data_IF_507135541260
#
_entry.id   IF_507135541260
#
_cell.length_a   1.000
_cell.length_b   1.000
_cell.length_c   1.000
_cell.angle_alpha   90.00
_cell.angle_beta   90.00
_cell.angle_gamma   90.00
#
_symmetry.space_group_name_H-M   'P 1'
#
loop_
_entity.id
_entity.type
_entity.pdbx_description
1 polymer ?
#
# COMPACT_ATOMS: atom_id res chain seq x y z
N UNK A 1 -45.60 0.27 -3.25
CA UNK A 1 -45.57 -1.10 -3.12
C UNK A 1 -45.30 -1.67 -4.84
N UNK A 2 -44.81 -0.88 -5.51
CA UNK A 2 -44.34 -0.92 -7.01
C UNK A 2 -42.95 -1.16 -7.04
N UNK A 3 -42.21 -0.71 -6.31
CA UNK A 3 -40.51 -1.00 -5.77
C UNK A 3 -40.38 -2.53 -5.33
N UNK A 4 -41.26 -3.35 -4.78
CA UNK A 4 -41.15 -4.89 -4.45
C UNK A 4 -40.86 -5.55 -5.33
N UNK A 5 -39.54 -6.42 -5.03
CA UNK A 5 -39.42 -7.53 -6.40
C UNK A 5 -39.82 -8.93 -5.91
N UNK A 6 -40.43 -9.13 -7.05
CA UNK A 6 -41.70 -10.14 -6.91
C UNK A 6 -41.08 -11.26 -6.09
N UNK A 7 -39.94 -11.77 -6.58
CA UNK A 7 -39.08 -12.84 -5.91
C UNK A 7 -39.90 -12.74 -3.97
N UNK A 8 -39.40 -11.58 -3.36
CA UNK A 8 -40.01 -10.94 -2.07
C UNK A 8 -41.27 -10.95 -1.77
N UNK A 9 -42.13 -11.20 -2.94
CA UNK A 9 -43.60 -11.03 -2.62
C UNK A 9 -44.18 -12.36 -2.65
N UNK A 10 -43.56 -13.05 -3.27
CA UNK A 10 -44.16 -14.75 -3.61
C UNK A 10 -43.26 -15.73 -2.02
N UNK A 11 -41.88 -14.99 -1.17
CA UNK A 11 -41.96 -15.70 -0.56
C UNK A 11 -42.37 -15.22 1.08
N UNK A 12 -43.02 -13.86 1.09
CA UNK A 12 -44.23 -13.17 1.80
C UNK A 12 -45.41 -14.06 1.68
N UNK A 13 -45.75 -14.29 0.24
CA UNK A 13 -47.28 -14.82 0.56
C UNK A 13 -46.78 -16.32 0.76
N UNK A 14 -45.93 -17.26 0.53
CA UNK A 14 -45.65 -18.29 0.94
C UNK A 14 -45.35 -18.52 2.59
N UNK A 15 -44.94 -17.56 3.35
CA UNK A 15 -44.64 -17.48 4.79
C UNK A 15 -46.32 -17.11 5.71
N UNK A 16 -46.76 -16.23 4.83
CA UNK A 16 -47.57 -15.45 5.84
C UNK A 16 -49.09 -15.66 5.62
N UNK A 17 -49.20 -16.64 4.43
CA UNK A 17 -50.58 -16.24 3.87
C UNK A 17 -51.35 -15.63 3.68
N UNK A 18 -50.88 -14.50 3.18
CA UNK A 18 -51.53 -13.27 2.41
C UNK A 18 -51.14 -13.15 1.23
N UNK A 19 -52.59 -12.34 0.20
CA UNK A 19 -52.23 -12.27 -1.12
C UNK A 19 -51.99 -10.61 -1.26
N UNK A 20 -51.41 -10.47 -2.43
CA UNK A 20 -51.06 -9.22 -3.01
C UNK A 20 -51.79 -8.40 -2.33
N UNK A 21 -53.03 -8.67 -3.24
CA UNK A 21 -54.17 -7.34 -2.66
C UNK A 21 -54.16 -7.63 -1.00
N UNK A 22 -54.64 -8.73 0.02
CA UNK A 22 -54.40 -8.25 1.09
C UNK A 22 -53.37 -7.46 1.96
N UNK A 23 -51.75 -7.70 1.09
CA UNK A 23 -50.63 -7.43 1.92
C UNK A 23 -50.97 -5.89 1.32
N UNK A 24 -51.17 -5.13 0.65
CA UNK A 24 -51.59 -3.57 0.31
C UNK A 24 -52.31 -3.20 1.06
N UNK A 25 -53.70 -3.82 1.69
CA UNK A 25 -54.60 -3.89 2.32
C UNK A 25 -54.07 -3.26 3.68
N UNK A 26 -53.41 -3.90 4.00
CA UNK A 26 -52.63 -3.81 5.66
C UNK A 26 -51.69 -2.85 5.59
N UNK A 27 -50.92 -2.52 4.69
CA UNK A 27 -49.82 -1.52 4.83
C UNK A 27 -51.02 -0.57 4.58
N UNK A 28 -51.69 0.28 3.79
CA UNK A 28 -52.50 1.78 3.48
C UNK A 28 -53.45 1.60 4.52
N UNK A 29 -53.54 0.84 5.61
CA UNK A 29 -54.54 0.91 7.02
C UNK A 29 -53.97 0.81 8.30
N UNK A 30 -52.68 0.07 8.58
CA UNK A 30 -52.11 -0.36 9.72
C UNK A 30 -51.94 1.17 10.20
N UNK A 31 -51.55 2.52 9.60
CA UNK A 31 -51.22 3.31 10.32
C UNK A 31 -52.05 4.49 10.27
N UNK A 32 -53.81 4.23 9.86
CA UNK A 32 -54.53 4.76 10.39
C UNK A 32 -55.33 5.14 11.65
N UNK A 33 -55.74 6.45 12.46
CA UNK A 33 -55.42 5.95 13.68
C UNK A 33 -57.17 5.56 13.90
N UNK A 34 -57.10 4.77 14.48
CA UNK A 34 -58.44 3.36 15.10
C UNK A 34 -58.60 2.48 14.60
N UNK A 35 -57.47 1.86 13.73
CA UNK A 35 -57.29 0.54 12.82
C UNK A 35 -56.40 -0.18 13.66
N UNK A 36 -56.77 -0.82 14.41
CA UNK A 36 -56.43 -1.49 15.40
C UNK A 36 -56.02 -2.76 14.39
N UNK A 37 -55.05 -3.74 14.91
CA UNK A 37 -54.66 -4.84 13.53
C UNK A 37 -55.88 -5.95 13.50
N UNK A 38 -56.55 -5.95 15.11
CA UNK A 38 -57.68 -6.53 15.25
C UNK A 38 -58.96 -6.41 14.05
N UNK A 39 -59.10 -5.46 14.29
CA UNK A 39 -60.02 -4.55 12.85
C UNK A 39 -60.09 -5.24 11.29
N UNK A 40 -58.55 -5.22 11.00
CA UNK A 40 -57.56 -5.16 9.96
C UNK A 40 -57.94 -6.90 9.67
N UNK A 41 -57.61 -7.33 10.67
CA UNK A 41 -57.83 -9.34 10.22
C UNK A 41 -59.40 -9.39 9.92
N UNK A 42 -60.00 -9.16 10.57
CA UNK A 42 -61.39 -9.01 10.79
C UNK A 42 -62.18 -8.61 9.30
N UNK A 43 -61.39 -7.65 8.89
CA UNK A 43 -62.05 -7.03 7.17
C UNK A 43 -61.27 -8.05 6.27
N UNK A 44 -60.28 -8.57 6.65
CA UNK A 44 -59.42 -9.15 5.57
C UNK A 44 -59.94 -11.09 5.23
N UNK A 45 -60.17 -11.49 6.87
CA UNK A 45 -60.74 -12.92 7.08
C UNK A 45 -62.56 -13.16 6.94
N UNK A 46 -62.79 -11.52 6.81
CA UNK A 46 -64.48 -12.25 7.32
C UNK A 46 -64.85 -12.68 8.47
N UNK A 47 -64.23 -13.26 9.55
CA UNK A 47 -64.43 -14.04 10.46
C UNK A 47 -64.52 -12.32 11.61
N UNK A 48 -65.92 -12.70 12.49
CA UNK A 48 -66.16 -11.71 13.69
C UNK A 48 -65.57 -11.87 15.07
N UNK A 49 -65.46 -13.17 15.22
CA UNK A 49 -64.86 -14.00 16.34
C UNK A 49 -63.40 -14.09 16.38
N UNK A 50 -62.41 -13.04 15.69
CA UNK A 50 -60.80 -13.49 15.63
C UNK A 50 -60.98 -12.54 17.15
N UNK A 51 -59.80 -13.19 18.00
CA UNK A 51 -59.13 -13.00 18.91
C UNK A 51 -57.81 -12.20 19.16
N UNK A 52 -57.51 -11.27 19.98
CA UNK A 52 -55.76 -10.69 19.71
C UNK A 52 -54.80 -12.28 19.82
N UNK A 53 -55.22 -12.86 19.98
CA UNK A 53 -54.40 -14.12 20.39
C UNK A 53 -53.92 -15.07 19.49
N UNK A 54 -54.94 -14.89 18.31
CA UNK A 54 -55.29 -15.96 17.29
C UNK A 54 -53.75 -15.82 16.07
N UNK A 55 -53.68 -17.00 15.76
CA UNK A 55 -52.10 -16.84 14.64
C UNK A 55 -52.16 -16.39 13.21
N UNK A 56 -53.54 -15.69 13.18
CA UNK A 56 -53.42 -14.88 12.16
C UNK A 56 -53.42 -13.77 12.18
N UNK A 57 -53.75 -13.33 13.34
CA UNK A 57 -53.02 -12.14 13.91
C UNK A 57 -51.73 -11.96 14.27
N UNK A 58 -50.84 -12.99 15.08
CA UNK A 58 -49.55 -12.52 14.97
C UNK A 58 -48.92 -12.64 13.64
N UNK A 59 -49.12 -13.76 12.50
CA UNK A 59 -48.60 -13.76 11.42
C UNK A 59 -48.87 -12.19 10.77
N UNK A 60 -49.80 -10.97 10.63
CA UNK A 60 -50.07 -10.08 10.25
C UNK A 60 -49.52 -9.11 11.20
N UNK A 61 -48.88 -9.47 12.10
CA UNK A 61 -48.13 -8.26 13.05
C UNK A 61 -46.48 -8.82 12.80
N UNK A 62 -46.34 -10.10 12.39
CA UNK A 62 -45.07 -10.77 12.02
C UNK A 62 -45.03 -9.97 10.01
N UNK A 63 -45.33 -9.90 9.96
CA UNK A 63 -45.76 -9.30 8.38
C UNK A 63 -45.74 -7.88 8.20
N UNK A 64 -46.14 -6.89 9.13
CA UNK A 64 -46.19 -5.93 9.42
C UNK A 64 -45.17 -5.02 9.84
N UNK A 65 -44.80 -6.44 10.98
CA UNK A 65 -42.78 -6.23 11.10
C UNK A 65 -42.07 -6.61 10.52
N UNK A 66 -41.98 -7.66 9.76
CA UNK A 66 -41.03 -7.68 8.07
C UNK A 66 -40.91 -7.15 7.33
N UNK A 67 -42.11 -5.79 6.98
CA UNK A 67 -42.35 -5.08 6.13
C UNK A 67 -42.07 -3.80 6.91
N UNK A 68 -41.74 -3.40 7.70
CA UNK A 68 -41.19 -2.24 8.49
C UNK A 68 -39.80 -2.36 8.87
N UNK A 69 -39.18 -4.03 9.14
CA UNK A 69 -38.30 -4.58 8.96
C UNK A 69 -37.57 -4.33 7.89
N UNK A 70 -38.09 -4.28 6.31
CA UNK A 70 -37.68 -4.24 5.01
C UNK A 70 -37.87 -2.79 4.56
N UNK A 71 -39.09 -2.46 5.19
CA UNK A 71 -39.01 -0.94 4.08
C UNK A 71 -39.28 0.67 5.45
N UNK A 72 -39.61 0.58 6.02
CA UNK A 72 -38.94 1.36 7.34
C UNK A 72 -37.64 1.66 7.24
N UNK A 73 -36.34 1.62 6.73
CA UNK A 73 -34.86 1.56 7.06
C UNK A 73 -35.07 2.04 5.41
N UNK A 74 -36.08 2.74 4.21
CA UNK A 74 -35.23 3.55 3.15
C UNK A 74 -35.82 4.35 2.84
N UNK A 75 -36.63 5.43 3.18
CA UNK A 75 -37.20 6.59 3.15
C UNK A 75 -36.98 7.72 3.59
N UNK A 76 -35.64 8.29 3.73
CA UNK A 76 -35.37 9.70 4.02
C UNK A 76 -36.55 10.55 3.81
N UNK A 77 -37.59 11.25 4.77
CA UNK A 77 -38.31 12.43 4.18
C UNK A 77 -37.74 13.01 3.05
N UNK A 78 -38.34 14.04 2.77
CA UNK A 78 -37.87 15.09 1.42
C UNK A 78 -37.49 16.37 2.47
N UNK A 79 -37.82 16.47 3.75
CA UNK A 79 -37.31 17.47 4.49
C UNK A 79 -35.94 17.04 4.72
N UNK A 80 -35.84 15.47 5.20
CA UNK A 80 -34.40 15.38 5.97
C UNK A 80 -32.98 15.16 4.63
N UNK A 81 -33.95 15.10 3.21
CA UNK A 81 -33.30 15.02 1.59
C UNK A 81 -32.78 16.45 1.60
N UNK A 82 -33.41 17.20 1.35
CA UNK A 82 -33.23 18.66 1.70
C UNK A 82 -32.09 19.43 2.94
N UNK A 83 -32.05 18.29 3.81
CA UNK A 83 -30.98 18.72 4.88
C UNK A 83 -29.80 18.46 4.52
N UNK A 84 -29.77 16.96 3.99
CA UNK A 84 -28.58 16.34 3.42
C UNK A 84 -28.18 17.10 2.09
N UNK A 85 -29.03 17.66 1.16
CA UNK A 85 -28.35 18.30 0.14
C UNK A 85 -27.78 19.36 0.87
N UNK A 86 -28.30 20.35 1.44
CA UNK A 86 -27.98 21.57 1.62
C UNK A 86 -26.45 21.08 2.49
N UNK A 87 -25.83 19.94 3.72
CA UNK A 87 -25.05 20.04 4.53
C UNK A 87 -24.15 19.06 4.37
N UNK A 88 -24.03 18.22 3.15
CA UNK A 88 -23.57 17.31 2.91
C UNK A 88 -22.00 17.80 2.86
N UNK A 89 -21.68 19.33 2.16
CA UNK A 89 -20.40 19.89 1.91
C UNK A 89 -19.64 20.02 3.52
N UNK A 90 -20.69 20.34 4.48
CA UNK A 90 -19.80 20.96 5.84
C UNK A 90 -20.14 19.38 6.96
N UNK A 91 -20.88 18.97 6.75
CA UNK A 91 -20.95 17.90 7.55
C UNK A 91 -20.39 16.43 7.52
N UNK A 92 -20.37 15.68 8.20
CA UNK A 92 -19.90 13.97 8.11
C UNK A 92 -21.62 13.74 7.82
N UNK A 93 -21.05 12.71 7.31
CA UNK A 93 -22.60 11.45 6.76
C UNK A 93 -23.25 10.84 8.48
N UNK A 94 -22.39 10.79 9.39
CA UNK A 94 -22.48 10.70 10.62
C UNK A 94 -22.94 12.12 11.86
N UNK A 95 -22.38 12.67 11.70
CA UNK A 95 -23.00 14.25 12.05
C UNK A 95 -24.38 14.48 11.72
N UNK A 96 -24.55 14.33 10.55
CA UNK A 96 -25.50 14.89 9.92
C UNK A 96 -27.05 13.37 10.04
N UNK A 97 -26.25 12.48 10.54
CA UNK A 97 -27.51 11.50 10.89
C UNK A 97 -27.79 11.51 12.47
N UNK A 98 -27.11 12.47 13.10
CA UNK A 98 -27.32 12.60 14.85
C UNK A 98 -27.89 13.43 15.02
N UNK A 99 -28.23 14.98 13.99
CA UNK A 99 -28.94 15.88 13.91
C UNK A 99 -30.23 15.18 13.35
N UNK A 100 -30.40 14.56 12.50
CA UNK A 100 -32.00 13.90 12.00
C UNK A 100 -32.38 12.99 12.76
N UNK A 101 -31.20 12.16 13.41
CA UNK A 101 -31.76 10.88 14.33
C UNK A 101 -31.40 11.59 15.73
N UNK A 102 -32.34 12.23 16.52
CA UNK A 102 -31.52 12.44 17.85
C UNK A 102 -31.56 11.24 18.30
N UNK A 103 -30.58 10.55 19.20
CA UNK A 103 -30.75 9.63 19.98
C UNK A 103 -31.79 10.26 21.30
N UNK A 104 -32.24 9.25 22.21
CA UNK A 104 -33.03 9.48 23.51
C UNK A 104 -32.76 9.62 24.24
N UNK A 105 -32.89 10.86 25.21
CA UNK A 105 -32.08 11.36 26.61
C UNK A 105 -31.25 10.06 27.04
N UNK A 106 -29.83 10.52 26.90
CA UNK A 106 -28.74 9.30 27.82
C UNK A 106 -28.65 7.87 26.94
N UNK A 107 -28.56 8.05 25.47
CA UNK A 107 -28.02 7.43 25.00
C UNK A 107 -26.87 8.11 23.78
N UNK A 108 -25.50 7.17 23.87
CA UNK A 108 -24.74 7.71 22.46
C UNK A 108 -25.34 6.78 21.42
N UNK A 109 -25.40 8.06 20.31
CA UNK A 109 -25.48 7.47 18.76
C UNK A 109 -24.30 6.60 18.67
N UNK A 110 -24.59 5.51 17.98
CA UNK A 110 -23.71 4.23 17.53
C UNK A 110 -23.07 4.87 15.85
N UNK A 111 -21.37 4.72 15.71
CA UNK A 111 -21.25 4.28 14.19
C UNK A 111 -21.73 3.87 13.43
N UNK A 112 -22.28 2.78 13.82
CA UNK A 112 -22.75 1.59 12.79
C UNK A 112 -24.19 1.42 12.93
N UNK A 113 -25.21 2.67 13.46
CA UNK A 113 -26.22 2.83 13.71
C UNK A 113 -27.01 2.53 11.69
N UNK A 114 -28.21 1.90 12.21
CA UNK A 114 -29.09 1.75 10.84
C UNK A 114 -29.41 3.06 10.20
N UNK A 115 -29.04 4.38 11.19
CA UNK A 115 -29.96 5.08 10.81
C UNK A 115 -28.24 6.03 10.32
N UNK A 116 -27.20 6.11 10.67
CA UNK A 116 -25.90 6.64 10.01
C UNK A 116 -25.49 5.78 9.01
N UNK A 117 -25.91 4.42 8.52
CA UNK A 117 -25.61 3.80 6.96
C UNK A 117 -26.84 4.52 6.03
N UNK A 118 -28.56 5.01 6.29
CA UNK A 118 -29.38 5.77 5.80
C UNK A 118 -28.30 7.02 5.42
N UNK A 119 -27.91 7.70 6.00
CA UNK A 119 -27.42 9.04 5.49
C UNK A 119 -26.61 8.58 4.31
N UNK A 120 -25.64 8.19 4.52
CA UNK A 120 -24.39 7.29 4.35
C UNK A 120 -24.85 6.87 2.39
N UNK A 121 -25.90 5.62 2.76
CA UNK A 121 -26.32 5.52 1.63
C UNK A 121 -27.09 6.10 0.38
N UNK A 122 -27.71 7.69 0.84
CA UNK A 122 -27.99 8.93 0.16
C UNK A 122 -26.80 9.28 -0.63
N UNK A 123 -26.41 9.61 0.17
CA UNK A 123 -24.81 10.47 0.02
C UNK A 123 -24.12 9.40 -1.52
N UNK A 124 -23.94 8.39 -1.27
CA UNK A 124 -23.70 7.91 -2.18
C UNK A 124 -24.17 7.24 -3.67
N UNK A 125 -25.89 7.44 -3.19
CA UNK A 125 -26.88 7.41 -4.60
C UNK A 125 -26.45 8.50 -5.34
N UNK A 126 -26.37 9.55 -4.74
CA UNK A 126 -26.39 11.43 -5.24
C UNK A 126 -25.33 11.35 -5.99
N UNK A 127 -24.31 10.95 -5.36
CA UNK A 127 -22.54 10.99 -6.43
C UNK A 127 -22.11 11.69 -5.42
N UNK A 128 -22.50 12.31 -4.25
CA UNK A 128 -21.74 13.14 -3.36
C UNK A 128 -20.63 12.85 -2.81
N UNK A 129 -19.44 13.22 -3.26
CA UNK A 129 -18.03 13.12 -2.68
C UNK A 129 -18.19 13.46 -1.35
N UNK A 130 -17.70 13.21 0.02
CA UNK A 130 -17.93 13.41 1.58
C UNK A 130 -17.01 14.36 1.44
N UNK A 131 -17.29 15.49 1.76
CA UNK A 131 -15.94 16.40 2.02
C UNK A 131 -15.49 16.13 3.17
N UNK A 132 -15.92 15.11 4.34
CA UNK A 132 -15.89 14.43 5.35
C UNK A 132 -14.86 13.72 5.14
N UNK A 133 -13.68 13.68 4.69
CA UNK A 133 -12.51 12.60 4.62
C UNK A 133 -12.51 12.21 5.83
N UNK A 134 -12.37 10.59 5.64
CA UNK A 134 -12.14 9.53 7.06
C UNK A 134 -10.99 10.46 7.84
N UNK A 135 -10.85 10.87 9.40
CA UNK A 135 -10.14 11.20 10.24
C UNK A 135 -8.74 10.37 9.30
N UNK A 136 -7.51 11.25 9.02
CA UNK A 136 -6.85 10.90 8.52
C UNK A 136 -6.02 9.83 9.16
N UNK A 137 -5.99 8.74 8.82
CA UNK A 137 -5.40 7.58 9.46
C UNK A 137 -3.46 7.71 9.47
N UNK A 138 -2.98 7.80 10.84
CA UNK A 138 -1.54 7.64 10.83
C UNK A 138 -1.10 6.56 9.87
N UNK A 139 0.03 7.33 9.29
CA UNK A 139 1.16 6.36 8.88
C UNK A 139 1.27 5.16 9.23
N UNK A 140 1.03 3.95 8.73
CA UNK A 140 1.25 2.32 9.55
C UNK A 140 2.48 2.14 8.41
N UNK A 141 4.03 1.89 8.76
CA UNK A 141 5.00 1.18 8.27
C UNK A 141 4.37 -0.12 7.80
N UNK A 142 4.96 -0.99 6.81
CA UNK A 142 4.53 -2.14 5.94
C UNK A 142 5.50 -2.98 7.43
N UNK A 143 4.38 -4.05 8.03
CA UNK A 143 5.60 -4.57 8.88
C UNK A 143 5.87 -6.06 8.14
N UNK A 144 5.01 -6.28 7.23
CA UNK A 144 5.21 -7.69 6.50
C UNK A 144 5.51 -7.58 4.99
N UNK A 145 6.90 -8.29 4.71
CA UNK A 145 6.89 -8.19 3.65
C UNK A 145 6.07 -8.16 2.00
N UNK A 146 5.28 -9.21 2.36
CA UNK A 146 4.28 -9.40 1.46
C UNK A 146 3.19 -7.89 1.12
N UNK A 147 3.08 -7.05 1.81
CA UNK A 147 2.63 -5.70 2.38
C UNK A 147 3.48 -5.08 0.93
N UNK A 148 4.82 -4.96 1.52
CA UNK A 148 6.18 -4.20 0.70
C UNK A 148 5.72 -4.72 -0.53
N UNK A 149 5.97 -5.67 -1.21
CA UNK A 149 5.75 -6.28 -2.21
C UNK A 149 4.76 -5.76 -2.99
N UNK A 150 3.50 -5.41 -2.40
CA UNK A 150 2.06 -5.14 -3.15
C UNK A 150 2.42 -3.58 -3.49
N UNK A 151 3.43 -2.66 -2.49
CA UNK A 151 3.11 -1.70 -2.96
C UNK A 151 4.50 -1.14 -3.54
N UNK A 152 5.38 -2.25 -3.81
CA UNK A 152 6.50 -2.09 -5.42
C UNK A 152 5.50 -2.55 -6.23
N UNK A 153 4.61 -3.48 -6.17
CA UNK A 153 4.06 -3.91 -7.42
C UNK A 153 3.11 -2.80 -7.76
N UNK A 154 2.39 -2.03 -6.84
CA UNK A 154 1.91 -0.81 -7.36
C UNK A 154 2.48 0.10 -8.56
N UNK A 155 3.31 0.20 -7.79
CA UNK A 155 4.48 1.49 -8.39
C UNK A 155 5.11 0.92 -9.82
N UNK A 156 5.71 -0.15 -9.74
CA UNK A 156 6.41 -0.97 -10.68
C UNK A 156 5.65 -1.32 -11.84
N UNK A 157 5.88 -0.44 -13.07
CA UNK A 157 5.39 -0.71 -14.31
C UNK A 157 5.78 -1.86 -15.30
N UNK A 158 7.05 -2.30 -14.63
CA UNK A 158 7.88 -3.05 -15.44
C UNK A 158 8.04 -4.82 -14.93
N UNK A 159 7.55 -4.69 -13.56
CA UNK A 159 7.90 -6.14 -12.96
C UNK A 159 6.54 -6.49 -11.52
N UNK A 160 5.57 -7.53 -12.19
CA UNK A 160 5.23 -7.92 -10.52
C UNK A 160 5.99 -8.56 -10.35
N UNK A 161 6.36 -8.66 -9.13
CA UNK A 161 7.43 -9.18 -8.08
C UNK A 161 6.37 -10.64 -7.90
N UNK A 162 7.20 -11.48 -7.79
CA UNK A 162 6.27 -13.07 -7.37
C UNK A 162 6.60 -12.79 -5.68
N UNK A 163 5.60 -13.06 -5.29
CA UNK A 163 5.26 -14.14 -3.70
C UNK A 163 6.68 -14.09 -3.04
N UNK A 164 6.66 -13.40 -1.69
CA UNK A 164 8.26 -13.32 -0.85
C UNK A 164 8.90 -14.61 -0.74
N UNK A 165 8.05 -15.74 -0.83
CA UNK A 165 9.22 -17.38 -1.28
C UNK A 165 10.08 -17.38 -2.57
N UNK A 166 9.30 -17.10 -3.35
CA UNK A 166 10.13 -17.17 -4.82
C UNK A 166 10.42 -16.34 -5.10
N UNK A 167 10.88 -14.86 -4.28
CA UNK A 167 12.13 -14.21 -4.64
C UNK A 167 13.37 -14.76 -4.52
N UNK A 168 14.42 -14.29 -5.17
CA UNK A 168 16.00 -14.68 -5.06
C UNK A 168 16.31 -13.59 -4.18
N UNK A 169 17.38 -14.23 -3.45
CA UNK A 169 18.02 -13.74 -2.41
C UNK A 169 18.24 -11.89 -2.12
N UNK A 170 18.92 -11.64 -3.35
CA UNK A 170 19.17 -10.17 -3.47
C UNK A 170 17.66 -9.27 -3.55
N UNK A 171 16.13 -9.50 -4.22
CA UNK A 171 15.27 -9.24 -3.83
C UNK A 171 14.82 -8.98 -2.46
N UNK A 172 14.73 -10.39 -2.40
CA UNK A 172 14.29 -10.56 -0.55
C UNK A 172 15.00 -9.24 0.44
N UNK A 173 16.65 -9.46 0.47
CA UNK A 173 17.12 -8.17 0.84
C UNK A 173 16.59 -6.94 0.37
N UNK A 174 16.98 -7.07 -0.63
CA UNK A 174 16.07 -5.11 -0.72
C UNK A 174 14.71 -4.75 -0.19
N UNK A 175 13.55 -5.98 -0.15
CA UNK A 175 12.32 -5.69 0.48
C UNK A 175 12.29 -5.60 1.88
N UNK A 176 13.14 -6.00 2.36
CA UNK A 176 13.64 -6.04 3.84
C UNK A 176 14.39 -4.52 4.11
N UNK A 177 15.30 -4.38 3.57
CA UNK A 177 15.92 -2.96 3.85
C UNK A 177 14.79 -1.76 2.65
N UNK A 178 13.81 -1.81 2.25
CA UNK A 178 12.90 -0.79 1.58
C UNK A 178 11.62 -0.70 3.07
N UNK A 179 11.26 -1.88 3.67
CA UNK A 179 10.49 -1.77 4.90
C UNK A 179 11.23 -1.24 6.30
N UNK A 180 12.86 -1.24 5.88
CA UNK A 180 13.38 -0.26 7.10
C UNK A 180 13.17 0.82 7.12
N UNK A 181 13.14 1.49 5.58
CA UNK A 181 13.26 2.99 4.79
C UNK A 181 12.16 3.77 5.66
N UNK A 182 11.06 2.81 5.00
CA UNK A 182 9.64 3.43 5.19
C UNK A 182 8.90 3.28 6.78
N UNK A 183 9.95 2.41 7.52
CA UNK A 183 9.71 2.57 9.03
C UNK A 183 10.34 3.61 9.71
N UNK A 184 11.39 4.25 8.63
CA UNK A 184 11.67 5.84 9.42
C UNK A 184 10.83 7.07 9.84
N UNK A 185 11.21 7.17 11.16
CA UNK A 185 10.37 8.23 11.81
C UNK A 185 10.29 9.66 11.10
N UNK A 186 11.45 9.89 10.24
CA UNK A 186 11.07 11.29 9.53
C UNK A 186 9.80 10.75 8.16
N UNK A 187 10.00 9.90 7.84
CA UNK A 187 9.40 9.56 6.77
C UNK A 187 7.86 9.50 6.88
N UNK A 188 7.80 8.50 8.31
CA UNK A 188 6.29 8.82 8.85
C UNK A 188 5.99 10.51 9.41
N UNK A 189 6.37 11.47 9.70
CA UNK A 189 6.27 12.66 10.42
C UNK A 189 6.12 13.30 9.53
N UNK A 190 6.61 13.48 8.00
CA UNK A 190 6.87 14.19 6.78
C UNK A 190 5.19 13.82 6.27
N UNK A 191 4.93 12.15 6.08
CA UNK A 191 3.51 11.71 5.36
C UNK A 191 2.56 12.35 6.17
N UNK A 192 2.70 12.50 7.80
CA UNK A 192 1.60 13.22 8.40
C UNK A 192 1.16 14.57 7.95
N UNK A 193 1.90 15.42 7.12
CA UNK A 193 2.28 16.79 7.13
C UNK A 193 1.25 17.28 5.90
N UNK A 194 1.28 16.08 5.33
CA UNK A 194 0.46 16.32 3.81
C UNK A 194 -1.18 16.21 3.62
N UNK A 195 -2.46 17.33 3.73
CA UNK A 195 -3.38 17.75 3.64
C UNK A 195 -4.61 16.55 3.07
N UNK A 196 -3.84 16.37 1.74
CA UNK A 196 -4.58 15.52 0.75
C UNK A 196 -3.77 14.13 0.82
N UNK A 197 -5.33 13.34 0.87
CA UNK A 197 -4.66 11.50 0.67
C UNK A 197 -4.08 11.63 -0.59
N UNK A 198 -4.20 12.35 -1.80
CA UNK A 198 -3.38 12.25 -3.21
C UNK A 198 -1.76 12.52 -2.94
N UNK A 199 -1.72 13.46 -2.43
CA UNK A 199 -0.51 13.48 -1.93
C UNK A 199 0.37 13.03 -1.23
N UNK A 200 -0.26 12.39 0.43
CA UNK A 200 0.24 11.19 0.94
C UNK A 200 0.68 9.92 0.02
N UNK A 201 -0.42 9.93 -1.29
CA UNK A 201 -0.21 8.26 -1.48
C UNK A 201 1.15 8.77 -2.55
N UNK A 202 0.88 9.78 -3.46
CA UNK A 202 2.29 10.25 -4.35
C UNK A 202 3.72 10.18 -3.71
N UNK A 203 3.65 10.76 -1.76
CA UNK A 203 4.97 10.78 -1.60
C UNK A 203 5.59 9.43 -1.29
N UNK A 204 4.33 8.62 -1.20
CA UNK A 204 5.07 7.21 -0.68
C UNK A 204 5.16 6.30 -1.79
N UNK A 205 4.61 6.19 -3.18
CA UNK A 205 4.96 5.99 -3.99
C UNK A 205 6.40 6.22 -4.61
N UNK A 206 6.13 7.29 -4.81
CA UNK A 206 7.46 8.11 -5.34
C UNK A 206 8.70 7.54 -4.81
N UNK A 207 8.39 7.75 -3.02
CA UNK A 207 10.18 7.16 -2.64
C UNK A 207 10.19 5.46 -2.78
N UNK A 208 9.31 4.46 -2.39
CA UNK A 208 9.08 3.59 -3.07
C UNK A 208 9.81 3.08 -4.61
N UNK A 209 9.95 3.86 -5.76
CA UNK A 209 9.91 4.00 -6.80
C UNK A 209 11.33 4.10 -6.76
N UNK A 210 12.22 5.21 -5.98
CA UNK A 210 13.02 5.60 -6.21
C UNK A 210 14.32 4.67 -4.99
N UNK A 211 13.54 4.12 -4.45
CA UNK A 211 14.68 3.23 -3.00
C UNK A 211 14.37 1.70 -3.09
N UNK A 212 13.60 1.21 -3.95
CA UNK A 212 13.18 -0.21 -4.32
C UNK A 212 13.87 -1.33 -4.46
N UNK A 213 14.76 -0.65 -5.22
CA UNK A 213 15.88 -1.38 -6.05
C UNK A 213 17.55 -1.40 -5.45
N UNK A 214 17.26 -0.48 -4.43
CA UNK A 214 18.41 -0.12 -3.75
C UNK A 214 18.73 -0.30 -1.90
N UNK A 215 19.20 -1.72 -1.93
CA UNK A 215 19.17 -1.94 -0.46
C UNK A 215 20.76 -1.27 0.25
N UNK A 216 21.08 -0.37 -0.24
CA UNK A 216 22.69 -0.29 0.32
C UNK A 216 22.53 1.48 0.30
N UNK A 217 21.49 2.29 1.42
CA UNK A 217 21.30 3.04 1.15
C UNK A 217 21.71 3.46 2.40
N UNK A 218 22.08 4.48 2.48
CA UNK A 218 22.82 5.50 4.02
C UNK A 218 21.92 6.10 4.54
N UNK A 219 21.05 6.47 5.88
CA UNK A 219 20.70 6.75 6.44
C UNK A 219 20.05 8.76 6.08
N UNK A 220 21.79 9.07 5.55
CA UNK A 220 21.94 10.49 5.05
C UNK A 220 21.17 10.49 3.67
N UNK A 221 21.31 9.49 2.74
CA UNK A 221 20.71 9.02 1.58
C UNK A 221 19.56 9.07 1.95
N UNK A 222 18.74 8.46 2.59
CA UNK A 222 17.44 8.14 2.66
C UNK A 222 16.27 9.19 3.56
N UNK A 223 17.28 10.51 3.95
CA UNK A 223 16.81 11.57 4.56
C UNK A 223 16.64 12.37 2.85
N UNK A 224 17.75 12.69 1.89
CA UNK A 224 17.99 13.11 1.00
C UNK A 224 16.72 12.78 -0.53
N UNK A 225 16.23 11.71 -0.24
CA UNK A 225 15.20 10.86 -0.93
C UNK A 225 13.94 11.16 -0.35
N UNK A 226 13.78 11.28 0.97
CA UNK A 226 12.97 11.82 1.61
C UNK A 226 12.82 13.29 1.36
N UNK A 227 13.29 14.26 1.20
CA UNK A 227 13.58 15.30 0.46
C UNK A 227 13.43 15.44 -0.93
N UNK A 228 13.67 14.88 -1.41
CA UNK A 228 13.24 14.76 -3.01
C UNK A 228 12.01 14.46 -3.34
N UNK A 229 11.39 13.40 -2.25
CA UNK A 229 10.18 13.19 -2.67
C UNK A 229 8.97 14.25 -1.91
N UNK A 230 9.68 14.97 -1.65
CA UNK A 230 8.89 16.28 -1.07
C UNK A 230 8.72 17.44 -1.73
N UNK A 231 10.15 17.55 -2.74
CA UNK A 231 9.68 18.13 -3.77
C UNK A 231 9.07 17.61 -4.72
N UNK A 232 8.69 16.83 -5.14
CA UNK A 232 8.15 16.46 -6.16
C UNK A 232 6.42 16.54 -5.99
N UNK A 233 5.76 16.33 -4.25
CA UNK A 233 4.41 16.47 -3.97
C UNK A 233 4.31 17.90 -4.16
N UNK A 234 5.24 18.99 -3.59
CA UNK A 234 5.12 20.22 -3.42
C UNK A 234 5.20 20.62 -5.44
N UNK A 235 5.46 20.32 -6.16
CA UNK A 235 5.77 20.41 -7.59
C UNK A 235 4.28 20.26 -8.23
N UNK A 236 3.82 19.22 -7.86
CA UNK A 236 2.37 19.07 -8.31
C UNK A 236 1.11 19.60 -7.80
N UNK A 237 1.62 20.18 -6.51
CA UNK A 237 1.13 21.30 -6.15
C UNK A 237 0.56 22.77 -6.68
N UNK A 238 2.14 23.37 -6.79
CA UNK A 238 2.03 24.41 -7.29
C UNK A 238 1.56 24.43 -8.78
N UNK A 239 2.27 23.03 -9.24
CA UNK A 239 1.28 23.31 -10.63
C UNK A 239 -0.58 23.24 -11.02
N UNK A 240 -0.93 22.67 -9.40
CA UNK A 240 -2.34 22.48 -9.40
C UNK A 240 -2.68 24.26 -8.95
N UNK A 241 -2.00 24.55 -8.12
CA UNK A 241 -2.52 26.03 -8.13
C UNK A 241 -2.27 27.32 -9.27
N UNK A 242 -1.45 26.82 -10.33
CA UNK A 242 -1.17 27.56 -11.19
C UNK A 242 -2.18 27.47 -12.42
N UNK A 243 -2.61 26.05 -12.41
CA UNK A 243 -4.02 25.93 -12.97
C UNK A 243 -5.03 26.12 -12.98
N UNK A 244 -5.40 26.56 -11.45
CA UNK A 244 -6.34 27.23 -11.05
C UNK A 244 -6.37 28.49 -11.11
N UNK A 245 -5.26 29.77 -10.93
CA UNK A 245 -4.91 30.54 -11.26
C UNK A 245 -5.47 31.10 -12.66
N UNK A 246 -5.01 29.91 -13.91
CA UNK A 246 -5.10 30.37 -15.42
C UNK A 246 -6.48 30.47 -15.59
N UNK A 247 -7.55 29.88 -14.79
CA UNK A 247 -8.98 29.51 -14.78
C UNK A 247 -9.68 30.80 -14.39
N UNK A 248 -9.15 31.53 -13.32
CA UNK A 248 -9.58 32.71 -12.80
C UNK A 248 -9.18 33.61 -13.63
N UNK A 249 -7.89 33.97 -14.86
CA UNK A 249 -7.50 34.15 -15.78
C UNK A 249 -8.92 34.56 -16.82
N UNK A 250 -8.96 32.87 -17.15
CA UNK A 250 -9.76 33.11 -18.19
C UNK A 250 -11.45 33.32 -17.82
N UNK A 251 -11.94 33.05 -16.83
CA UNK A 251 -13.22 33.61 -16.37
C UNK A 251 -12.65 35.16 -16.04
N UNK A 252 -11.85 35.79 -15.44
CA UNK A 252 -11.96 37.37 -15.58
C UNK A 252 -11.61 38.07 -16.68
N UNK A 253 -11.09 37.11 -17.87
CA UNK A 253 -11.03 37.66 -19.16
C UNK A 253 -12.24 37.80 -20.04
N UNK A 254 -13.46 36.62 -19.76
CA UNK A 254 -14.67 36.83 -20.15
C UNK A 254 -15.65 37.50 -19.96
N UNK A 255 -15.71 38.53 -18.45
CA UNK A 255 -16.24 39.58 -18.11
C UNK A 255 -15.75 41.24 -19.01
N UNK A 256 -15.71 41.37 -19.60
CA UNK A 256 -15.07 43.13 -19.80
C UNK A 256 -15.22 44.25 -18.99
N UNK A 257 -15.87 44.20 -17.46
CA UNK A 257 -16.23 45.02 -16.75
C UNK A 257 -14.54 45.61 -16.54
N UNK A 258 -14.53 47.38 -16.32
CA UNK A 258 -13.66 47.69 -15.71
C UNK A 258 -12.70 47.22 -14.76
N UNK A 259 -13.37 47.01 -13.55
CA UNK A 259 -12.58 46.32 -12.31
C UNK A 259 -12.20 44.92 -12.67
N UNK A 260 -12.49 44.12 -14.06
CA UNK A 260 -11.78 42.92 -13.52
C UNK A 260 -10.25 43.06 -14.63
N UNK A 261 -9.84 44.19 -15.17
CA UNK A 261 -8.32 44.50 -15.34
C UNK A 261 -7.54 44.60 -14.44
N UNK A 262 -7.91 45.48 -12.95
CA UNK A 262 -6.65 45.20 -12.14
C UNK A 262 -6.90 43.72 -11.69
N UNK A 263 -8.40 43.14 -11.01
CA UNK A 263 -7.92 41.50 -10.83
C UNK A 263 -6.89 40.83 -11.50
N UNK A 264 -7.59 41.04 -12.67
CA UNK A 264 -6.04 40.07 -13.95
C UNK A 264 -4.83 40.63 -13.96
N UNK A 265 -4.38 42.00 -13.82
CA UNK A 265 -2.98 41.96 -13.81
C UNK A 265 -2.71 41.30 -12.29
N UNK A 266 -3.39 41.40 -11.20
CA UNK A 266 -2.82 41.13 -9.98
C UNK A 266 -2.81 39.46 -10.04
N UNK A 267 -3.66 38.42 -10.75
CA UNK A 267 -3.57 36.86 -11.12
C UNK A 267 -2.32 37.06 -12.42
N UNK A 268 -2.03 37.42 -12.92
CA UNK A 268 -0.69 37.38 -13.86
C UNK A 268 0.38 37.61 -13.29
N UNK A 269 0.43 38.52 -11.90
CA UNK A 269 1.57 38.33 -11.21
C UNK A 269 1.81 37.46 -10.67
N UNK A 270 0.84 36.55 -10.22
CA UNK A 270 0.95 35.76 -8.93
C UNK A 270 1.48 34.64 -9.65
N UNK A 271 0.88 34.46 -10.99
CA UNK A 271 1.30 33.21 -12.23
C UNK A 271 2.69 33.40 -11.91
N UNK A 272 2.85 34.72 -12.59
CA UNK A 272 4.70 34.67 -12.72
C UNK A 272 5.53 34.63 -11.23
N UNK A 273 4.68 34.70 -10.37
CA UNK A 273 5.27 34.24 -8.96
C UNK A 273 5.48 32.45 -9.04
N UNK A 274 3.92 31.95 -8.89
CA UNK A 274 4.31 30.54 -9.15
C UNK A 274 4.99 29.86 -9.95
N UNK A 275 5.35 30.40 -11.36
CA UNK A 275 5.95 29.62 -12.39
C UNK A 275 7.18 29.90 -12.00
N UNK A 276 8.10 30.81 -11.26
CA UNK A 276 9.16 31.20 -11.00
C UNK A 276 9.26 30.08 -9.93
N UNK A 277 8.35 29.60 -8.78
CA UNK A 277 8.51 28.98 -7.75
C UNK A 277 8.62 27.22 -8.41
N UNK A 278 7.95 27.09 -9.46
CA UNK A 278 7.96 26.20 -9.99
C UNK A 278 9.24 25.58 -10.64
N UNK A 279 9.74 26.94 -11.31
CA UNK A 279 11.08 26.66 -11.27
C UNK A 279 12.34 26.46 -10.87
N UNK A 280 12.38 27.15 -9.31
CA UNK A 280 13.40 26.64 -8.76
C UNK A 280 12.93 25.13 -7.67
N UNK A 281 11.82 24.67 -7.68
CA UNK A 281 11.24 23.63 -7.38
C UNK A 281 12.71 22.48 -8.05
N UNK A 282 11.80 22.80 -9.54
CA UNK A 282 12.52 21.40 -10.63
C UNK A 282 14.40 21.79 -10.43
N UNK A 283 14.69 22.94 -10.56
CA UNK A 283 15.77 23.02 -10.47
C UNK A 283 16.64 22.16 -9.04
N UNK A 284 15.57 22.45 -7.91
CA UNK A 284 16.36 21.40 -6.70
C UNK A 284 16.05 20.24 -7.28
N UNK A 285 15.22 19.79 -7.65
CA UNK A 285 14.78 18.17 -7.81
C UNK A 285 15.94 17.44 -8.74
N UNK A 286 16.48 19.05 -10.10
CA UNK A 286 17.92 18.16 -10.54
C UNK A 286 18.94 17.89 -9.65
N UNK A 287 19.17 18.93 -8.94
CA UNK A 287 20.13 19.02 -8.55
C UNK A 287 20.54 17.91 -7.69
N UNK A 288 19.25 17.50 -6.31
CA UNK A 288 19.33 16.71 -5.58
C UNK A 288 19.46 15.03 -6.51
N UNK A 289 18.65 14.91 -7.26
CA UNK A 289 18.77 13.66 -8.05
C UNK A 289 20.58 13.30 -8.36
N UNK A 290 20.70 14.52 -9.03
CA UNK A 290 22.61 14.39 -9.29
C UNK A 290 22.73 13.88 -8.61
N UNK A 291 22.95 14.77 -7.43
CA UNK A 291 23.80 15.09 -6.04
C UNK A 291 23.35 13.34 -5.55
N UNK A 292 22.16 12.32 -5.71
CA UNK A 292 22.10 10.78 -5.09
C UNK A 292 22.71 10.36 -5.68
N UNK A 293 22.64 10.78 -6.65
CA UNK A 293 23.58 9.40 -8.42
C UNK A 293 24.84 9.40 -8.38
N UNK A 294 25.22 10.63 -8.05
CA UNK A 294 26.57 10.39 -8.07
C UNK A 294 27.44 10.66 -6.34
N UNK A 295 26.67 10.77 -5.72
CA UNK A 295 27.13 10.16 -4.26
C UNK A 295 27.28 8.62 -4.42
N UNK A 296 26.56 7.94 -4.80
CA UNK A 296 26.42 6.60 -4.99
C UNK A 296 27.31 5.82 -5.68
N UNK A 297 27.33 6.87 -7.14
CA UNK A 297 28.39 6.29 -7.83
C UNK A 297 29.67 6.38 -7.55
N UNK A 298 29.69 7.51 -6.98
CA UNK A 298 31.70 7.29 -6.20
C UNK A 298 31.54 6.46 -5.24
N UNK A 299 30.48 6.03 -4.56
CA UNK A 299 30.65 4.99 -3.50
C UNK A 299 30.64 3.37 -4.42
N UNK A 300 30.48 3.29 -5.35
CA UNK A 300 29.99 1.78 -5.81
C UNK A 300 31.74 1.92 -6.89
N UNK A 301 31.49 3.19 -7.27
CA UNK A 301 33.54 2.94 -8.05
C UNK A 301 34.45 2.68 -6.54
N UNK A 302 34.54 3.29 -5.98
CA UNK A 302 35.38 2.77 -4.37
C UNK A 302 35.39 1.58 -4.39
N UNK A 303 34.39 0.99 -3.75
CA UNK A 303 33.82 -0.37 -3.71
C UNK A 303 34.37 -1.76 -4.86
N UNK A 304 34.17 -1.01 -5.82
CA UNK A 304 34.38 -1.48 -7.03
C UNK A 304 36.10 -1.77 -7.10
N UNK A 305 37.23 -0.53 -7.40
CA UNK A 305 38.30 -0.27 -6.85
C UNK A 305 38.91 -1.09 -5.67
N UNK A 306 37.90 -1.39 -4.48
CA UNK A 306 38.37 -2.24 -3.37
C UNK A 306 38.46 -3.44 -3.83
N UNK A 307 37.23 -4.13 -4.47
CA UNK A 307 37.17 -5.44 -4.78
C UNK A 307 38.26 -5.96 -5.28
N UNK A 308 38.15 -5.26 -6.86
CA UNK A 308 39.81 -5.51 -7.66
C UNK A 308 41.26 -5.55 -7.29
N UNK A 309 41.32 -4.74 -6.14
CA UNK A 309 42.51 -4.76 -5.26
C UNK A 309 42.41 -6.04 -4.45
N UNK A 310 41.40 -6.59 -3.52
CA UNK A 310 40.84 -7.91 -2.66
C UNK A 310 41.27 -9.05 -4.10
N UNK A 311 40.77 -9.06 -5.28
CA UNK A 311 40.98 -9.84 -6.44
C UNK A 311 42.46 -10.44 -6.78
N UNK A 312 43.28 -8.88 -6.78
CA UNK A 312 44.14 -8.94 -7.28
C UNK A 312 45.03 -9.65 -6.05
N UNK A 313 44.96 -9.27 -4.92
CA UNK A 313 45.93 -10.30 -3.93
C UNK A 313 45.37 -11.62 -3.77
N UNK A 314 44.42 -11.78 -3.95
CA UNK A 314 43.66 -12.93 -3.97
C UNK A 314 44.65 -14.32 -5.23
N UNK A 315 44.60 -13.59 -6.61
CA UNK A 315 45.49 -13.94 -7.47
C UNK A 315 46.69 -14.15 -7.14
N UNK A 316 47.36 -13.25 -6.70
CA UNK A 316 49.12 -13.42 -5.72
C UNK A 316 49.09 -14.18 -5.00
N UNK A 317 48.38 -14.77 -3.75
CA UNK A 317 47.92 -15.48 -2.98
C UNK A 317 47.79 -16.92 -3.64
N UNK A 318 47.21 -16.88 -4.10
CA UNK A 318 47.00 -18.23 -5.32
C UNK A 318 48.47 -18.63 -6.29
N UNK A 319 48.71 -17.57 -6.52
CA UNK A 319 50.45 -17.59 -7.65
C UNK A 319 51.42 -18.26 -6.24
N UNK A 320 51.22 -17.65 -5.09
CA UNK A 320 52.29 -18.08 -4.17
C UNK A 320 52.20 -19.23 -3.69
N UNK A 321 50.93 -19.83 -3.42
CA UNK A 321 50.83 -20.91 -3.11
C UNK A 321 50.62 -22.05 -4.36
N UNK A 322 50.77 -21.90 -5.92
CA UNK A 322 51.19 -22.58 -6.84
C UNK A 322 52.75 -22.70 -6.75
N UNK A 323 53.52 -21.60 -6.45
CA UNK A 323 54.96 -21.61 -6.61
C UNK A 323 55.40 -22.51 -5.13
N UNK A 324 54.58 -22.47 -3.99
CA UNK A 324 55.40 -23.43 -2.61
C UNK A 324 55.16 -24.63 -3.51
N UNK A 325 53.79 -25.27 -4.04
CA UNK A 325 53.81 -26.41 -4.68
C UNK A 325 54.34 -26.68 -5.68
N UNK A 326 54.80 -25.96 -6.49
CA UNK A 326 55.94 -26.50 -7.45
C UNK A 326 57.52 -26.94 -6.84
N UNK A 327 58.14 -25.92 -5.93
CA UNK A 327 59.19 -26.30 -5.27
C UNK A 327 59.31 -27.20 -4.28
N UNK A 328 58.07 -27.42 -3.62
CA UNK A 328 57.91 -29.05 -3.11
C UNK A 328 57.98 -30.00 -4.30
N UNK A 329 57.10 -30.30 -5.57
CA UNK A 329 57.31 -30.84 -6.32
C UNK A 329 58.57 -31.39 -7.17
N UNK A 330 59.73 -30.02 -7.04
CA UNK A 330 60.83 -30.02 -7.22
C UNK A 330 61.61 -31.21 -6.46
N UNK A 331 61.82 -30.55 -5.01
CA UNK A 331 62.41 -31.18 -4.05
C UNK A 331 62.06 -32.63 -4.10
N UNK A 332 60.92 -33.27 -4.20
CA UNK A 332 60.32 -34.43 -4.22
C UNK A 332 60.80 -35.13 -5.32
N UNK A 333 61.10 -34.34 -6.55
CA UNK A 333 61.66 -34.81 -7.68
C UNK A 333 63.36 -35.39 -7.56
N UNK A 334 64.16 -34.17 -6.82
CA UNK A 334 65.41 -33.93 -6.55
C UNK A 334 65.87 -35.79 -5.64
N UNK A 335 64.94 -35.72 -4.84
CA UNK A 335 65.13 -36.65 -3.66
C UNK A 335 64.83 -37.85 -4.16
N UNK A 336 64.05 -38.08 -5.49
CA UNK A 336 63.76 -39.35 -5.94
C UNK A 336 65.29 -39.64 -6.81
N UNK A 337 65.02 -38.54 -7.51
CA UNK A 337 66.47 -38.65 -8.30
C UNK A 337 67.77 -39.65 -7.95
N UNK A 338 68.40 -38.32 -6.54
CA UNK A 338 69.15 -38.43 -5.63
C UNK A 338 69.02 -39.97 -4.94
N UNK A 339 68.27 -40.82 -4.89
CA UNK A 339 67.83 -42.10 -4.44
C UNK A 339 67.92 -43.24 -5.17
N UNK A 340 67.42 -42.89 -6.75
CA UNK A 340 68.25 -43.59 -7.75
C UNK A 340 69.39 -43.27 -7.95
N UNK A 341 70.02 -42.31 -8.08
CA UNK A 341 72.00 -42.46 -8.14
C UNK A 341 72.58 -42.99 -6.73
N UNK A 342 71.56 -42.74 -5.60
CA UNK A 342 72.43 -43.69 -4.35
C UNK A 342 72.17 -44.94 -4.78
N UNK A 343 71.05 -45.89 -5.00
CA UNK A 343 70.98 -47.23 -5.62
C UNK A 343 71.72 -47.70 -6.58
N UNK A 344 71.83 -46.71 -8.25
CA UNK A 344 72.81 -46.94 -8.42
C UNK A 344 74.96 -47.15 -7.86
N UNK A 345 74.93 -46.10 -7.38
CA UNK A 345 76.23 -45.92 -6.40
C UNK A 345 76.39 -46.90 -5.30
N UNK A 346 75.48 -47.35 -4.81
CA UNK A 346 75.55 -48.63 -3.72
C UNK A 346 75.71 -50.24 -4.63
N UNK A 347 75.00 -50.06 -5.41
CA UNK A 347 75.26 -51.48 -6.52
C UNK A 347 76.39 -51.43 -7.27
N UNK A 348 77.76 -50.28 -7.48
CA UNK A 348 78.40 -49.90 -7.75
C UNK A 348 79.59 -50.71 -6.62
N UNK A 349 79.51 -50.24 -5.69
CA UNK A 349 80.08 -50.58 -3.83
C UNK A 349 80.04 -52.16 -3.99
N UNK A 350 78.94 -52.76 -4.33
CA UNK A 350 78.45 -54.13 -4.59
C UNK A 350 79.75 -54.73 -5.71
N UNK A 351 79.46 -54.32 -6.75
CA UNK A 351 80.60 -54.67 -8.00
C UNK A 351 81.64 -54.30 -7.68
N UNK A 352 82.20 -53.06 -6.79
CA UNK A 352 83.80 -53.07 -6.61
C UNK A 352 83.92 -54.37 -5.52
N UNK A 353 83.27 -54.48 -4.86
CA UNK A 353 83.45 -55.32 -3.80
C UNK A 353 84.05 -57.01 -4.23
N UNK A 354 82.84 -57.03 -5.22
CA UNK A 354 82.99 -58.37 -6.15
C UNK A 354 84.75 -58.46 -7.07
N UNK A 355 84.96 -57.01 -7.80
CA UNK A 355 86.16 -57.03 -7.93
C UNK A 355 87.30 -56.63 -7.04
N UNK A 356 87.50 -56.35 -6.09
CA UNK A 356 88.29 -56.31 -5.05
C UNK A 356 88.56 -58.09 -4.15
N UNK A 357 87.62 -59.09 -4.46
CA UNK A 357 87.81 -60.42 -4.30
C UNK A 357 87.27 -60.27 -3.28
N UNK A 358 86.93 -59.33 -2.20
CA UNK A 358 86.35 -59.59 -0.20
C UNK A 358 85.25 -60.16 -0.57
N UNK A 359 84.94 -61.59 -0.22
CA UNK A 359 83.94 -62.29 0.08
C UNK A 359 83.29 -62.09 1.48
N UNK A 360 82.63 -61.86 1.97
CA UNK A 360 81.63 -61.92 3.28
C UNK A 360 82.38 -63.07 4.15
N UNK A 361 82.73 -63.97 3.77
CA UNK A 361 83.65 -65.23 4.02
C UNK A 361 84.94 -64.67 4.36
N UNK A 362 85.68 -64.14 3.66
CA UNK A 362 87.10 -63.82 3.91
C UNK A 362 87.11 -62.78 5.24
N UNK A 363 86.40 -62.11 5.54
CA UNK A 363 85.91 -60.72 6.50
C UNK A 363 86.23 -61.68 8.06
N UNK A 364 85.41 -63.01 7.98
CA UNK A 364 84.69 -63.21 9.27
C UNK A 364 86.11 -64.49 9.66
N UNK A 365 86.71 -64.87 8.53
CA UNK A 365 87.97 -65.61 8.87
C UNK A 365 89.25 -65.19 9.62
N UNK A 366 89.47 -63.78 9.93
CA UNK A 366 90.39 -63.42 10.49
C UNK A 366 90.02 -62.86 11.46
#
# INVERSE_FOLDING_TARGET
>A
MDDVSPLILQKWEKRYGLNEQMMRFVITNYQKPGFGLVKIARKIFGDRKISSKDKRINDLRNFVLAYERHFRGKHLTEEQKEFIDKNYRIMSAYDMAKEIFPPPEGKRFEPLSLDAKKVYEYIKIKGYSEVGGKPMQKYKPPKQPKVAIKKINKVSYDSQWPPYNELSSRKKFCVDQLMSYLNSPRFSAVYQKFETESERELYEDEFIKSTFNKPDLSTEEVNLYINLCINYVLQLRVQQQMNDVNKMIDEATSDPSGDTKQIRITLTDLLGKKTTEFEKLQTRIEKLTDTLTGTRKNRLEAMAKVNESISSIVEQWKEAEKREHLIKMAKVHEDKVLREEMKRLGGFADEVANVMGISEDEIINH
#
